data_IF_133926102368
#
_entry.id   IF_133926102368
#
_cell.length_a   1.000
_cell.length_b   1.000
_cell.length_c   1.000
_cell.angle_alpha   90.00
_cell.angle_beta   90.00
_cell.angle_gamma   90.00
#
_symmetry.space_group_name_H-M   'P 1'
#
loop_
_entity.id
_entity.type
_entity.pdbx_description
1 polymer ?
#
# COMPACT_ATOMS: atom_id res chain seq x y z
N UNK A 1 13.68 -12.70 11.49
CA UNK A 1 14.72 -11.68 11.62
C UNK A 1 15.65 -12.08 10.63
N UNK A 2 16.31 -10.81 10.03
CA UNK A 2 17.61 -10.64 9.46
C UNK A 2 18.80 -10.74 10.65
N UNK A 3 20.41 -10.63 10.25
CA UNK A 3 21.03 -10.57 11.65
C UNK A 3 20.82 -8.78 11.61
N UNK A 4 20.61 -7.84 10.98
CA UNK A 4 20.66 -6.34 10.88
C UNK A 4 19.27 -6.09 11.45
N UNK A 5 18.43 -6.90 10.58
CA UNK A 5 16.92 -6.46 11.33
C UNK A 5 17.39 -6.80 12.87
N UNK A 6 17.80 -7.78 13.57
CA UNK A 6 18.05 -7.64 14.92
C UNK A 6 18.55 -6.85 15.76
N UNK A 7 19.40 -6.46 15.16
CA UNK A 7 20.77 -5.27 15.83
C UNK A 7 19.62 -4.11 16.22
N UNK A 8 19.19 -3.84 14.41
CA UNK A 8 18.11 -2.47 14.71
C UNK A 8 17.01 -2.54 15.49
N UNK A 9 16.47 -3.34 15.40
CA UNK A 9 15.16 -3.94 16.49
C UNK A 9 15.28 -3.87 18.11
N UNK A 10 16.69 -4.08 18.31
CA UNK A 10 16.84 -4.18 19.41
C UNK A 10 17.33 -2.73 20.31
N UNK A 11 17.85 -1.92 19.08
CA UNK A 11 18.43 -0.76 19.29
C UNK A 11 17.49 0.01 19.59
N UNK A 12 16.27 0.03 18.57
CA UNK A 12 14.97 0.71 18.65
C UNK A 12 14.20 1.02 20.36
N UNK A 13 14.05 -0.73 20.64
CA UNK A 13 13.70 -0.81 21.65
C UNK A 13 13.76 -0.80 23.00
N UNK A 14 15.15 -0.36 23.20
CA UNK A 14 15.70 0.29 24.21
C UNK A 14 15.71 1.99 23.99
N UNK A 15 14.57 2.37 23.14
CA UNK A 15 14.48 3.60 23.05
C UNK A 15 13.12 4.17 23.62
N UNK A 16 13.16 4.32 25.16
CA UNK A 16 12.25 4.58 25.74
C UNK A 16 10.99 5.79 24.97
N UNK A 17 11.69 6.61 24.87
CA UNK A 17 10.92 8.22 24.29
C UNK A 17 10.40 7.82 22.73
N UNK A 18 9.31 8.40 22.77
CA UNK A 18 9.07 8.31 21.21
C UNK A 18 9.44 9.28 20.45
N UNK A 19 9.45 10.51 20.91
CA UNK A 19 10.33 11.72 20.02
C UNK A 19 11.44 10.80 19.75
N UNK A 20 11.96 10.16 20.51
CA UNK A 20 13.76 10.15 20.25
C UNK A 20 13.81 9.03 19.01
N UNK A 21 12.62 7.76 19.15
CA UNK A 21 12.32 6.64 17.56
C UNK A 21 12.17 7.49 16.52
N UNK A 22 11.35 9.01 16.81
CA UNK A 22 10.77 9.33 15.34
C UNK A 22 12.44 9.89 14.95
N UNK A 23 12.97 10.94 15.98
CA UNK A 23 14.18 11.16 15.37
C UNK A 23 15.41 10.54 14.58
N UNK A 24 14.96 9.35 15.33
CA UNK A 24 16.24 8.16 14.53
C UNK A 24 15.62 7.74 13.36
N UNK A 25 14.32 7.77 12.73
CA UNK A 25 13.58 7.47 11.59
C UNK A 25 13.93 9.04 10.85
N UNK A 26 13.94 10.07 11.09
CA UNK A 26 14.49 11.00 10.19
C UNK A 26 15.65 11.13 10.05
N UNK A 27 16.49 10.89 10.83
CA UNK A 27 18.13 10.49 11.18
C UNK A 27 18.41 9.72 9.84
N UNK A 28 17.70 8.47 9.91
CA UNK A 28 18.24 7.45 8.90
C UNK A 28 17.43 7.96 7.58
N UNK A 29 16.58 8.58 6.91
CA UNK A 29 15.93 9.44 6.28
C UNK A 29 17.47 9.86 5.58
N UNK A 30 18.04 10.41 6.09
CA UNK A 30 18.90 11.10 5.68
C UNK A 30 20.32 10.45 5.66
N UNK A 31 20.87 9.69 6.43
CA UNK A 31 21.99 8.67 6.70
C UNK A 31 21.81 8.16 5.50
N UNK A 32 20.84 6.81 5.65
CA UNK A 32 20.96 5.59 4.65
C UNK A 32 21.02 6.03 3.23
N UNK A 33 22.36 6.07 2.62
CA UNK A 33 22.62 6.19 1.23
C UNK A 33 21.82 5.75 -0.20
N UNK A 34 21.44 4.35 0.10
CA UNK A 34 20.66 3.46 -0.12
C UNK A 34 18.96 3.77 -0.41
N UNK A 35 18.55 4.88 0.71
CA UNK A 35 17.61 5.34 0.30
C UNK A 35 17.41 6.43 0.22
N UNK A 36 18.50 7.19 -0.27
CA UNK A 36 18.80 8.86 -0.79
C UNK A 36 19.58 8.74 -2.31
N UNK A 37 19.49 7.82 -3.20
CA UNK A 37 20.35 7.51 -4.11
C UNK A 37 19.63 6.78 -5.53
N UNK A 38 18.34 6.52 -4.96
CA UNK A 38 17.13 6.40 -5.93
C UNK A 38 17.51 6.73 -7.20
N UNK A 39 17.77 6.64 -8.34
CA UNK A 39 17.82 7.25 -9.50
C UNK A 39 16.78 7.50 -10.40
N UNK A 40 16.29 8.78 -10.74
CA UNK A 40 15.15 9.04 -11.25
C UNK A 40 14.29 8.08 -12.32
N UNK A 41 15.10 7.78 -12.99
CA UNK A 41 15.06 6.73 -14.00
C UNK A 41 14.78 5.15 -13.28
N UNK A 42 14.73 5.00 -11.79
CA UNK A 42 14.22 3.88 -11.09
C UNK A 42 12.95 4.30 -10.56
N UNK A 43 11.98 5.41 -10.27
CA UNK A 43 10.80 6.31 -10.22
C UNK A 43 9.96 5.64 -11.06
N UNK A 44 10.24 4.86 -11.47
CA UNK A 44 8.42 3.93 -12.36
C UNK A 44 7.88 3.15 -12.00
N UNK A 45 6.29 2.97 -12.32
CA UNK A 45 5.57 2.32 -11.96
C UNK A 45 5.60 1.26 -11.20
N UNK A 46 6.50 0.26 -11.74
CA UNK A 46 6.84 -1.18 -11.39
C UNK A 46 7.55 -1.36 -9.91
N UNK A 47 8.00 0.44 -9.67
CA UNK A 47 8.77 0.46 -8.09
C UNK A 47 8.42 0.92 -7.43
N UNK A 48 7.13 1.16 -7.68
CA UNK A 48 6.22 2.33 -6.91
C UNK A 48 5.63 1.37 -5.79
N UNK A 49 5.69 1.62 -4.21
CA UNK A 49 4.47 0.80 -3.47
C UNK A 49 3.35 1.61 -3.13
N UNK A 50 2.15 0.67 -3.55
CA UNK A 50 0.73 0.88 -3.06
C UNK A 50 0.39 1.28 -1.72
N UNK A 51 -0.76 1.77 -1.55
CA UNK A 51 -0.99 1.90 -0.11
C UNK A 51 -0.12 2.82 0.61
N UNK A 52 0.44 3.99 0.41
CA UNK A 52 1.36 4.96 1.00
C UNK A 52 0.81 6.21 1.08
N UNK A 53 0.35 6.58 1.99
CA UNK A 53 0.16 8.35 2.43
C UNK A 53 1.01 9.01 1.40
N UNK A 54 2.45 8.96 1.87
CA UNK A 54 3.36 9.72 0.69
C UNK A 54 3.88 8.68 -0.31
N UNK A 55 4.18 9.38 -1.65
CA UNK A 55 4.67 8.17 -2.67
C UNK A 55 6.03 7.43 -1.80
N UNK A 56 6.51 6.46 -2.59
CA UNK A 56 7.69 5.90 -1.92
C UNK A 56 7.94 4.60 -3.30
N UNK A 57 9.50 5.03 -3.76
CA UNK A 57 9.88 4.00 -4.55
C UNK A 57 10.75 3.16 -3.98
N UNK A 58 10.61 1.47 -4.29
CA UNK A 58 11.93 0.75 -4.02
C UNK A 58 12.20 -0.26 -5.36
N UNK A 59 13.52 -0.15 -5.53
CA UNK A 59 14.27 -0.67 -6.50
C UNK A 59 15.07 -1.67 -6.17
N UNK A 60 15.67 -2.77 -6.57
CA UNK A 60 16.62 -3.50 -6.22
C UNK A 60 17.14 -4.30 -6.83
N UNK A 61 18.49 -5.16 -7.17
CA UNK A 61 18.96 -5.83 -8.04
C UNK A 61 19.19 -7.37 -6.84
N UNK A 62 19.65 -8.30 -7.35
CA UNK A 62 19.65 -9.91 -7.19
C UNK A 62 21.95 -9.77 -7.13
N UNK A 63 21.72 -9.84 -6.22
CA UNK A 63 23.70 -10.35 -6.78
C UNK A 63 24.32 -11.14 -5.95
N UNK A 64 24.93 -12.20 -6.78
CA UNK A 64 25.38 -13.65 -6.21
C UNK A 64 26.50 -13.48 -5.53
N UNK A 65 26.39 -13.98 -4.13
CA UNK A 65 27.60 -13.82 -2.81
C UNK A 65 28.43 -15.18 -2.82
N UNK A 66 29.76 -14.96 -2.95
CA UNK A 66 30.24 -16.06 -2.86
C UNK A 66 30.07 -16.73 -0.90
N UNK A 67 29.92 -16.06 -0.55
CA UNK A 67 30.33 -16.31 1.07
C UNK A 67 28.91 -17.08 1.70
N UNK A 68 28.03 -16.85 0.94
CA UNK A 68 26.85 -17.39 0.82
C UNK A 68 26.29 -18.70 -0.22
N UNK A 69 27.07 -18.85 -0.99
CA UNK A 69 26.36 -19.71 -2.52
C UNK A 69 25.42 -19.30 -2.64
N UNK A 70 24.76 -18.04 -2.94
CA UNK A 70 23.37 -17.79 -3.56
C UNK A 70 23.25 -16.40 -3.42
N UNK A 71 22.25 -15.86 -4.07
CA UNK A 71 21.94 -14.65 -4.45
C UNK A 71 21.30 -14.16 -2.78
N UNK A 72 21.93 -13.18 -3.01
CA UNK A 72 21.49 -11.66 -2.20
C UNK A 72 20.70 -10.55 -2.23
N UNK A 73 19.88 -10.34 -2.36
CA UNK A 73 18.90 -8.67 -2.54
C UNK A 73 19.50 -7.60 -2.10
N UNK A 74 19.94 -6.50 -3.30
CA UNK A 74 20.22 -5.22 -2.74
C UNK A 74 19.12 -4.26 -2.86
N UNK A 75 18.62 -3.66 -1.92
CA UNK A 75 17.40 -2.68 -2.67
C UNK A 75 17.95 -1.14 -2.50
N UNK A 76 17.32 -0.11 -3.39
CA UNK A 76 17.34 1.12 -3.00
C UNK A 76 15.29 1.77 -3.03
N UNK A 77 15.96 2.39 -1.92
CA UNK A 77 14.65 3.68 -1.72
C UNK A 77 14.42 4.93 -1.79
N UNK A 78 13.59 5.47 -2.37
CA UNK A 78 12.96 7.10 -1.66
C UNK A 78 11.16 7.60 -1.63
N UNK A 79 11.10 8.34 -0.73
CA UNK A 79 9.47 8.86 -0.46
C UNK A 79 9.93 10.72 -0.83
N UNK A 80 9.02 10.93 -0.87
CA UNK A 80 8.16 12.31 -0.71
C UNK A 80 8.42 13.18 0.90
N UNK A 81 7.47 12.27 1.45
CA UNK A 81 7.76 12.25 2.74
C UNK A 81 9.08 12.12 3.38
N UNK A 82 9.19 12.56 4.27
CA UNK A 82 10.62 12.72 4.99
C UNK A 82 10.36 11.96 5.94
N UNK A 83 9.24 11.29 6.64
CA UNK A 83 9.37 9.99 7.71
C UNK A 83 9.25 8.70 6.96
N UNK A 84 8.38 9.23 6.10
CA UNK A 84 8.15 7.31 5.24
C UNK A 84 9.21 7.42 4.36
N UNK A 85 9.99 8.34 3.94
CA UNK A 85 11.79 8.19 3.95
C UNK A 85 12.74 7.83 4.98
N UNK A 86 12.56 7.83 6.33
CA UNK A 86 12.82 7.14 7.05
C UNK A 86 12.72 5.73 7.71
N UNK A 87 11.33 5.61 6.96
CA UNK A 87 10.74 4.24 7.07
C UNK A 87 11.00 3.31 5.74
N UNK A 88 11.18 3.66 4.91
CA UNK A 88 11.99 2.76 3.56
C UNK A 88 13.36 2.55 3.82
N UNK A 89 14.12 3.97 4.68
CA UNK A 89 15.37 3.61 4.84
C UNK A 89 15.91 2.60 5.53
N UNK A 90 15.19 2.49 6.79
CA UNK A 90 14.60 1.18 7.82
C UNK A 90 14.86 0.10 7.09
N UNK A 91 13.67 -0.11 5.97
CA UNK A 91 13.58 -1.49 5.75
C UNK A 91 15.04 -1.95 4.54
N UNK A 92 15.30 -0.96 3.87
CA UNK A 92 16.50 -0.73 3.01
C UNK A 92 17.41 -1.04 3.58
N UNK A 93 17.77 -0.84 4.54
CA UNK A 93 19.13 -1.41 5.51
C UNK A 93 18.97 -2.84 6.51
N UNK A 94 17.60 -3.10 6.61
CA UNK A 94 17.08 -4.09 7.34
C UNK A 94 17.41 -5.43 6.37
N UNK A 95 17.19 -5.19 5.37
CA UNK A 95 16.01 -6.09 4.08
C UNK A 95 17.57 -6.58 3.24
N UNK A 96 18.93 -5.36 3.05
CA UNK A 96 19.58 -5.60 2.12
C UNK A 96 20.36 -6.56 2.59
N UNK A 97 21.11 -7.25 1.42
CA UNK A 97 22.49 -8.13 1.46
C UNK A 97 22.25 -9.57 2.70
N UNK A 98 20.36 -9.77 2.13
CA UNK A 98 19.96 -11.47 2.42
C UNK A 98 19.53 -12.20 1.33
N UNK A 99 19.18 -13.18 1.20
CA UNK A 99 18.46 -13.85 0.32
C UNK A 99 17.10 -13.98 0.63
N UNK A 100 16.54 -13.84 -0.69
CA UNK A 100 14.95 -13.92 -1.20
C UNK A 100 14.15 -14.77 0.24
N UNK A 101 14.65 -15.84 0.33
CA UNK A 101 14.00 -16.76 1.42
C UNK A 101 14.18 -15.99 2.83
N UNK A 102 15.56 -15.43 3.25
CA UNK A 102 15.74 -14.90 4.44
C UNK A 102 14.65 -13.37 4.88
N UNK A 103 14.37 -12.70 3.49
CA UNK A 103 13.50 -11.38 3.58
C UNK A 103 12.02 -12.27 3.39
N UNK A 104 11.77 -13.21 3.25
CA UNK A 104 10.56 -13.37 3.27
C UNK A 104 9.93 -14.38 4.49
N UNK A 105 10.84 -14.76 5.50
CA UNK A 105 11.11 -14.92 7.16
C UNK A 105 11.35 -13.48 7.91
N UNK A 106 10.84 -12.71 7.33
CA UNK A 106 10.80 -11.04 7.99
C UNK A 106 9.39 -11.14 8.90
N UNK A 107 9.27 -12.03 9.97
CA UNK A 107 7.95 -11.45 10.99
C UNK A 107 7.63 -10.06 10.88
N UNK A 108 6.63 -9.41 10.32
CA UNK A 108 6.37 -7.85 10.49
C UNK A 108 6.06 -7.94 12.36
N UNK A 109 5.69 -8.60 12.92
CA UNK A 109 5.51 -8.18 14.42
C UNK A 109 7.23 -7.27 15.05
N UNK A 110 8.20 -8.24 14.52
CA UNK A 110 9.84 -6.67 14.44
C UNK A 110 9.29 -5.69 15.08
N UNK A 111 8.15 -5.01 14.63
CA UNK A 111 7.65 -3.31 14.58
C UNK A 111 7.06 -2.93 15.85
N UNK A 112 6.53 -3.52 16.48
CA UNK A 112 5.65 -3.68 17.91
C UNK A 112 7.23 -3.75 18.49
N UNK A 113 7.97 -4.75 18.30
CA UNK A 113 9.17 -5.16 19.31
C UNK A 113 10.16 -4.18 19.35
N UNK A 114 10.23 -3.41 18.32
CA UNK A 114 11.21 -2.09 18.09
C UNK A 114 10.33 -1.27 18.88
N UNK A 115 9.05 -1.30 19.24
CA UNK A 115 8.18 0.11 19.25
C UNK A 115 8.05 1.00 18.03
N UNK A 116 8.39 0.97 17.27
CA UNK A 116 8.40 1.88 15.73
C UNK A 116 6.53 2.31 15.54
N UNK A 117 6.10 1.13 15.86
CA UNK A 117 4.37 1.41 15.57
C UNK A 117 3.89 2.55 16.44
N UNK A 118 4.19 2.62 17.68
CA UNK A 118 4.51 3.83 18.43
C UNK A 118 4.24 5.43 18.62
N UNK A 119 5.69 4.94 17.17
CA UNK A 119 5.93 6.39 16.97
C UNK A 119 5.18 6.82 15.33
N UNK A 120 4.02 6.42 15.24
CA UNK A 120 3.60 6.10 13.58
C UNK A 120 2.02 6.25 14.08
N UNK A 121 1.91 7.16 13.24
CA UNK A 121 -0.12 7.09 13.07
C UNK A 121 -0.12 6.08 12.11
N UNK A 122 -1.72 5.53 12.11
CA UNK A 122 -2.51 4.09 11.87
C UNK A 122 -1.84 3.96 10.21
N UNK A 123 -2.26 5.16 9.63
CA UNK A 123 -1.94 5.47 7.95
C UNK A 123 -0.08 4.49 7.66
N UNK A 124 0.63 5.62 8.63
CA UNK A 124 1.94 5.56 8.39
C UNK A 124 2.10 3.72 8.79
N UNK A 125 1.69 3.23 9.42
CA UNK A 125 1.90 2.06 9.97
C UNK A 125 1.50 0.98 9.14
N UNK A 126 0.32 0.90 8.52
CA UNK A 126 0.23 0.20 7.12
C UNK A 126 1.22 0.25 5.79
N UNK A 127 1.00 1.93 5.54
CA UNK A 127 2.27 1.94 4.43
C UNK A 127 3.35 1.24 4.52
N UNK A 128 3.85 1.44 6.29
CA UNK A 128 4.67 0.35 6.57
C UNK A 128 4.87 -1.12 6.40
N UNK A 129 3.89 -1.88 6.63
CA UNK A 129 3.20 -2.81 6.37
C UNK A 129 3.42 -3.38 5.00
N UNK A 130 2.86 -2.82 3.80
CA UNK A 130 2.63 -2.14 2.49
C UNK A 130 4.13 -2.24 1.78
N UNK A 131 5.14 -1.47 2.68
CA UNK A 131 6.51 -1.15 2.09
C UNK A 131 7.33 -2.59 2.06
N UNK A 132 6.62 -3.43 3.30
CA UNK A 132 7.59 -4.84 3.97
C UNK A 132 6.98 -5.79 2.78
N UNK A 133 5.83 -5.82 2.30
CA UNK A 133 5.47 -6.70 1.54
C UNK A 133 5.44 -6.64 -0.03
N UNK A 134 5.82 -5.34 -0.52
CA UNK A 134 6.31 -5.19 -1.44
C UNK A 134 7.48 -5.61 -1.59
N UNK A 135 8.30 -4.85 -0.80
CA UNK A 135 9.92 -5.41 -0.76
C UNK A 135 10.22 -7.13 -0.87
N UNK A 136 9.52 -7.76 0.33
CA UNK A 136 9.22 -9.25 -0.30
C UNK A 136 9.03 -9.79 -1.47
N UNK A 137 7.84 -9.01 -1.75
CA UNK A 137 7.35 -9.72 -3.20
C UNK A 137 8.69 -9.47 -4.83
N UNK A 138 9.26 -8.04 -4.26
CA UNK A 138 10.22 -7.71 -5.25
C UNK A 138 11.56 -8.70 -5.24
N UNK A 139 12.09 -9.06 -4.29
CA UNK A 139 12.66 -10.56 -3.44
C UNK A 139 12.94 -11.08 -4.27
N UNK A 140 11.54 -11.94 -3.73
CA UNK A 140 11.47 -13.14 -4.68
C UNK A 140 11.54 -12.87 -6.61
N UNK A 141 10.95 -11.99 -7.15
CA UNK A 141 10.80 -11.66 -8.53
C UNK A 141 11.94 -11.37 -8.86
N UNK A 142 13.16 -10.50 -7.97
CA UNK A 142 14.50 -10.99 -8.37
C UNK A 142 15.55 -12.04 -8.36
N UNK A 143 15.10 -12.35 -7.26
CA UNK A 143 15.95 -13.96 -7.48
C UNK A 143 15.29 -14.66 -7.96
N UNK A 144 14.26 -14.78 -8.76
CA UNK A 144 13.50 -15.77 -9.66
C UNK A 144 14.64 -15.64 -11.11
N UNK A 145 14.25 -14.06 -11.60
CA UNK A 145 14.90 -13.79 -12.60
C UNK A 145 16.40 -14.31 -12.64
N UNK A 146 17.29 -13.62 -11.35
CA UNK A 146 18.91 -13.59 -11.63
C UNK A 146 18.95 -15.39 -11.97
N UNK A 147 18.78 -16.05 -11.12
CA UNK A 147 19.04 -17.74 -11.25
C UNK A 147 18.00 -18.19 -12.99
N UNK A 148 17.21 -17.51 -13.71
CA UNK A 148 16.96 -17.98 -15.03
C UNK A 148 17.88 -16.85 -16.02
N UNK A 149 18.53 -15.78 -15.14
CA UNK A 149 19.79 -15.75 -16.19
C UNK A 149 20.97 -16.64 -16.23
N UNK A 150 21.16 -16.81 -15.01
CA UNK A 150 22.26 -18.10 -15.10
C UNK A 150 22.11 -19.49 -15.35
N UNK A 151 21.28 -19.90 -15.57
CA UNK A 151 20.24 -20.97 -16.51
C UNK A 151 20.62 -20.70 -17.84
N UNK A 152 20.01 -19.63 -18.32
CA UNK A 152 20.09 -19.20 -19.58
C UNK A 152 21.78 -19.10 -20.23
N UNK A 153 22.84 -18.14 -19.51
CA UNK A 153 24.38 -18.30 -19.50
C UNK A 153 24.75 -19.70 -20.08
N UNK A 154 24.37 -20.12 -18.71
CA UNK A 154 25.13 -21.94 -18.67
C UNK A 154 24.64 -22.82 -19.80
N UNK A 155 23.39 -22.72 -20.36
CA UNK A 155 22.93 -23.11 -21.69
C UNK A 155 23.16 -22.73 -23.17
N UNK A 156 23.79 -21.61 -23.02
CA UNK A 156 24.61 -20.88 -24.05
C UNK A 156 25.94 -21.56 -24.30
N UNK A 157 26.52 -22.28 -23.71
CA UNK A 157 27.85 -23.12 -24.13
C UNK A 157 26.88 -24.87 -25.04
N UNK A 158 26.52 -24.86 -25.03
CA UNK A 158 25.46 -26.26 -25.65
C UNK A 158 24.44 -26.10 -26.65
N UNK A 159 25.67 -26.53 -27.83
CA UNK A 159 25.08 -26.50 -29.09
C UNK A 159 24.54 -27.87 -29.49
N UNK A 160 23.53 -27.98 -29.38
CA UNK A 160 22.94 -28.70 -31.18
C UNK A 160 21.56 -29.58 -30.48
N UNK A 161 20.99 -28.77 -31.93
CA UNK A 161 19.76 -29.58 -33.00
C UNK A 161 18.63 -30.67 -32.03
N UNK A 162 17.63 -29.97 -32.62
CA UNK A 162 16.49 -31.17 -33.36
C UNK A 162 15.56 -30.41 -33.96
N UNK A 163 15.74 -30.50 -35.45
CA UNK A 163 14.30 -29.86 -35.87
C UNK A 163 13.15 -31.07 -35.86
N UNK A 164 12.03 -30.35 -36.10
CA UNK A 164 10.97 -30.80 -37.40
C UNK A 164 9.29 -30.33 -37.39
N UNK A 165 9.13 -29.94 -38.50
CA UNK A 165 7.47 -29.05 -39.42
C UNK A 165 6.61 -30.11 -39.05
N UNK A 166 5.23 -29.87 -38.79
CA UNK A 166 4.24 -29.80 -39.55
C UNK A 166 2.92 -28.99 -38.92
N UNK A 167 2.16 -27.90 -39.62
CA UNK A 167 1.16 -27.87 -40.55
C UNK A 167 -0.28 -28.01 -40.09
N UNK A 168 -1.51 -27.50 -40.86
CA UNK A 168 -2.91 -27.70 -40.76
C UNK A 168 -3.60 -27.15 -39.00
N UNK A 169 -4.46 -26.04 -39.31
CA UNK A 169 -5.18 -25.61 -40.32
C UNK A 169 -6.95 -25.45 -39.99
N UNK A 170 -7.32 -24.63 -39.81
CA UNK A 170 -9.25 -24.89 -40.08
C UNK A 170 -10.28 -25.39 -38.77
N UNK A 171 -10.67 -24.08 -37.78
CA UNK A 171 -11.75 -24.14 -37.67
C UNK A 171 -13.14 -25.27 -38.06
N UNK A 172 -13.76 -25.46 -36.70
CA UNK A 172 -15.31 -24.93 -36.66
C UNK A 172 -15.68 -25.45 -35.53
N UNK A 173 -16.69 -24.59 -34.90
CA UNK A 173 -17.76 -25.35 -33.77
C UNK A 173 -19.56 -25.03 -34.34
N UNK A 174 -20.20 -25.99 -34.21
CA UNK A 174 -21.63 -25.82 -34.52
C UNK A 174 -22.54 -25.83 -33.08
N UNK A 175 -23.81 -25.34 -33.09
CA UNK A 175 -24.17 -24.75 -31.42
C UNK A 175 -25.39 -26.24 -31.53
N UNK A 176 -25.62 -25.85 -30.04
CA UNK A 176 -26.86 -26.26 -29.60
C UNK A 176 -27.12 -26.64 -28.15
N UNK A 177 -28.04 -26.69 -27.32
CA UNK A 177 -29.31 -26.09 -27.18
C UNK A 177 -29.54 -26.48 -25.31
N UNK A 178 -30.26 -25.62 -24.94
CA UNK A 178 -31.32 -25.69 -24.00
C UNK A 178 -30.96 -26.03 -22.46
N UNK A 179 -31.70 -25.57 -21.90
CA UNK A 179 -32.89 -25.51 -20.41
C UNK A 179 -32.54 -26.27 -18.98
N UNK A 180 -31.93 -25.16 -18.48
CA UNK A 180 -33.18 -24.83 -17.07
C UNK A 180 -33.68 -25.44 -16.31
N UNK A 181 -33.61 -25.50 -15.22
CA UNK A 181 -34.41 -24.90 -13.93
C UNK A 181 -33.51 -24.28 -12.77
N UNK A 182 -34.39 -22.73 -12.43
CA UNK A 182 -35.42 -22.43 -11.34
C UNK A 182 -35.32 -23.33 -10.11
N UNK A 183 -35.40 -22.79 -8.91
CA UNK A 183 -36.55 -21.33 -8.84
C UNK A 183 -35.98 -21.24 -7.59
N UNK A 184 -36.05 -19.43 -6.70
CA UNK A 184 -36.31 -19.09 -5.53
C UNK A 184 -35.61 -19.15 -4.28
N UNK A 185 -35.44 -18.07 -3.42
CA UNK A 185 -36.65 -17.27 -2.88
C UNK A 185 -35.87 -15.88 -3.23
N UNK A 186 -36.17 -14.57 -3.03
CA UNK A 186 -37.08 -13.93 -2.69
C UNK A 186 -37.02 -13.72 -0.99
N UNK A 187 -37.27 -12.43 -0.64
CA UNK A 187 -37.48 -11.31 -0.77
C UNK A 187 -37.38 -10.07 0.44
N UNK A 188 -37.47 -8.93 0.73
CA UNK A 188 -38.31 -7.85 -0.55
C UNK A 188 -37.14 -5.98 -0.06
N UNK A 189 -38.40 -5.00 0.17
CA UNK A 189 -38.40 -4.35 1.00
C UNK A 189 -37.58 -3.08 0.56
N UNK A 190 -37.95 -2.50 -0.32
CA UNK A 190 -38.02 -0.72 -0.54
C UNK A 190 -37.41 0.30 0.19
N UNK A 191 -36.66 0.98 -0.63
CA UNK A 191 -36.72 2.56 0.32
C UNK A 191 -36.15 3.66 -1.16
N UNK A 192 -36.53 4.35 -1.89
CA UNK A 192 -35.86 5.07 -2.63
C UNK A 192 -35.37 6.21 -1.89
N UNK A 193 -34.19 5.87 -1.24
CA UNK A 193 -32.84 6.90 -0.77
C UNK A 193 -31.84 6.48 -1.79
N UNK A 194 -31.20 7.99 -1.88
CA UNK A 194 -29.70 7.65 -2.51
C UNK A 194 -28.53 7.14 -2.09
N UNK A 195 -28.24 6.74 -2.98
CA UNK A 195 -26.78 5.73 -2.23
C UNK A 195 -26.93 4.20 -1.91
N UNK A 196 -26.17 3.54 -2.27
CA UNK A 196 -26.49 2.35 -1.99
C UNK A 196 -25.53 1.77 -0.37
N UNK A 197 -25.39 0.48 0.03
CA UNK A 197 -25.44 -0.23 1.04
C UNK A 197 -23.75 0.23 2.02
N UNK A 198 -22.95 0.56 1.17
CA UNK A 198 -21.63 1.19 1.13
C UNK A 198 -21.95 3.03 1.62
N UNK A 199 -22.73 3.69 0.84
CA UNK A 199 -23.42 4.62 1.14
C UNK A 199 -23.70 5.26 2.68
N UNK A 200 -24.54 4.07 2.58
CA UNK A 200 -25.45 3.93 4.33
C UNK A 200 -24.62 4.10 5.45
N UNK A 201 -23.66 2.66 5.23
CA UNK A 201 -22.89 2.68 6.22
C UNK A 201 -22.12 4.07 6.48
N UNK A 202 -21.54 4.67 5.58
CA UNK A 202 -20.64 5.45 5.60
C UNK A 202 -21.34 6.79 6.34
N UNK A 203 -22.46 7.53 5.83
CA UNK A 203 -23.33 8.21 6.44
C UNK A 203 -23.71 8.11 7.81
N UNK A 204 -24.06 6.86 8.39
CA UNK A 204 -24.27 6.37 9.58
C UNK A 204 -23.43 5.87 10.41
N UNK A 205 -21.99 6.48 10.13
CA UNK A 205 -20.37 5.94 11.10
C UNK A 205 -20.24 7.40 11.46
N UNK A 206 -21.03 8.46 9.84
CA UNK A 206 -20.44 9.54 10.67
C UNK A 206 -20.91 10.70 11.35
N UNK A 207 -22.27 10.41 11.77
CA UNK A 207 -23.02 10.75 12.98
C UNK A 207 -22.15 11.10 14.01
N UNK A 208 -21.61 9.86 14.24
CA UNK A 208 -21.12 9.98 15.38
C UNK A 208 -19.82 11.53 15.86
N UNK A 209 -19.83 12.06 14.53
CA UNK A 209 -19.07 13.71 14.85
C UNK A 209 -20.52 14.57 15.13
N UNK A 210 -21.70 14.43 15.43
CA UNK A 210 -22.74 15.19 15.08
C UNK A 210 -22.56 16.12 14.42
N UNK A 211 -22.57 16.09 13.15
CA UNK A 211 -22.41 17.03 11.83
C UNK A 211 -23.78 17.52 12.09
N UNK A 212 -23.43 18.87 11.68
CA UNK A 212 -24.48 20.07 11.13
C UNK A 212 -24.75 20.05 9.55
N UNK A 213 -24.18 19.37 8.55
CA UNK A 213 -23.99 19.10 7.52
C UNK A 213 -23.04 18.10 7.06
N UNK A 214 -23.70 16.70 6.33
CA UNK A 214 -23.33 15.95 5.83
C UNK A 214 -23.74 15.71 3.99
N UNK A 215 -22.80 15.68 3.26
CA UNK A 215 -23.16 15.35 1.83
C UNK A 215 -21.94 14.20 1.68
N UNK A 216 -22.15 13.20 0.91
CA UNK A 216 -21.88 12.13 0.07
C UNK A 216 -22.05 11.91 -1.29
N UNK A 217 -21.15 12.40 -2.42
CA UNK A 217 -20.92 12.05 -3.61
C UNK A 217 -20.57 10.76 -3.84
N UNK A 218 -21.14 9.92 -4.69
CA UNK A 218 -20.23 8.66 -5.50
C UNK A 218 -20.38 9.08 -7.03
N UNK A 219 -18.53 9.25 -7.08
CA UNK A 219 -18.39 9.35 -8.66
C UNK A 219 -17.63 8.05 -9.10
N UNK A 220 -17.83 6.84 -8.94
CA UNK A 220 -17.71 5.82 -9.38
C UNK A 220 -18.20 5.70 -11.19
N UNK A 221 -18.99 6.33 -11.67
CA UNK A 221 -19.73 6.36 -13.23
C UNK A 221 -19.02 7.72 -13.56
N UNK A 222 -17.70 8.32 -13.46
CA UNK A 222 -16.66 9.22 -14.12
C UNK A 222 -15.81 8.05 -14.16
N UNK A 223 -15.18 6.81 -13.81
CA UNK A 223 -14.27 5.82 -13.61
C UNK A 223 -14.64 4.26 -14.15
N UNK A 224 -15.81 4.26 -14.74
CA UNK A 224 -16.41 3.32 -15.17
C UNK A 224 -16.34 1.38 -14.33
N UNK A 225 -15.26 1.62 -12.96
CA UNK A 225 -15.41 1.13 -12.27
C UNK A 225 -16.65 0.19 -11.06
N UNK A 226 -16.63 -0.46 -10.72
CA UNK A 226 -17.97 -0.82 -9.42
C UNK A 226 -18.13 -0.04 -9.38
N UNK A 227 -20.00 -0.07 -9.38
CA UNK A 227 -20.59 1.00 -8.26
C UNK A 227 -20.05 1.01 -6.87
N UNK A 228 -19.86 2.41 -6.69
CA UNK A 228 -19.37 2.41 -4.90
C UNK A 228 -17.73 2.53 -4.28
N UNK A 229 -17.40 2.86 -5.85
CA UNK A 229 -16.05 2.89 -5.63
C UNK A 229 -15.17 4.03 -4.81
N UNK A 230 -15.37 5.23 -5.70
CA UNK A 230 -15.07 6.63 -5.60
C UNK A 230 -15.87 7.41 -4.73
N UNK A 231 -15.56 8.25 -3.56
CA UNK A 231 -16.39 8.86 -3.00
C UNK A 231 -15.72 9.85 -2.32
N UNK A 232 -17.06 11.45 -3.20
CA UNK A 232 -16.45 12.62 -2.48
C UNK A 232 -17.39 12.87 -1.23
N UNK A 233 -16.60 13.18 -0.16
CA UNK A 233 -17.11 13.67 0.91
C UNK A 233 -17.04 14.93 1.46
N UNK A 234 -18.10 15.70 1.70
CA UNK A 234 -18.21 17.19 2.44
C UNK A 234 -19.09 16.69 3.55
N UNK A 235 -17.56 17.37 4.68
CA UNK A 235 -18.76 17.35 6.24
C UNK A 235 -18.56 18.38 7.42
N UNK A 236 -19.42 18.99 7.79
CA UNK A 236 -19.72 20.37 8.54
C UNK A 236 -19.98 19.85 10.26
N UNK A 237 -18.62 19.75 11.16
CA UNK A 237 -18.86 19.47 12.18
C UNK A 237 -18.59 20.22 13.48
N UNK A 238 -19.26 20.97 14.32
CA UNK A 238 -18.55 21.06 15.65
C UNK A 238 -16.98 20.30 16.42
N UNK A 239 -17.27 18.79 16.06
CA UNK A 239 -16.28 17.98 16.19
C UNK A 239 -14.85 18.51 15.65
N UNK A 240 -14.67 19.10 14.90
CA UNK A 240 -13.61 19.80 13.77
C UNK A 240 -13.16 21.51 14.76
N UNK A 241 -13.47 21.72 15.79
CA UNK A 241 -13.30 23.13 16.05
C UNK A 241 -11.99 23.01 17.07
N UNK A 242 -10.97 23.77 16.39
CA UNK A 242 -9.12 23.66 16.94
C UNK A 242 -8.63 22.70 15.98
N UNK A 243 -9.02 22.12 15.65
CA UNK A 243 -8.20 20.59 14.61
C UNK A 243 -7.85 21.25 13.57
N UNK A 244 -6.54 21.20 13.09
CA UNK A 244 -5.86 21.32 11.50
C UNK A 244 -6.47 20.25 10.69
N UNK A 245 -6.81 20.52 9.57
CA UNK A 245 -7.24 20.13 8.59
C UNK A 245 -6.87 18.06 8.60
N UNK A 246 -5.66 18.12 8.58
CA UNK A 246 -4.82 16.73 8.60
C UNK A 246 -5.35 15.50 10.25
N UNK A 247 -5.99 16.71 11.24
CA UNK A 247 -6.32 15.93 12.35
C UNK A 247 -7.73 15.84 12.30
N UNK A 248 -8.72 16.58 11.19
CA UNK A 248 -10.38 16.68 10.85
C UNK A 248 -10.43 14.71 10.03
N UNK A 249 -9.21 15.17 9.03
CA UNK A 249 -9.16 13.66 8.53
C UNK A 249 -8.74 12.07 8.95
N UNK A 250 -8.24 12.68 9.83
CA UNK A 250 -7.61 11.45 10.75
C UNK A 250 -8.38 11.09 11.86
N UNK A 251 -9.81 11.84 12.08
CA UNK A 251 -10.77 11.78 13.14
C UNK A 251 -11.48 10.91 11.93
N UNK A 252 -12.06 11.54 10.85
CA UNK A 252 -12.86 11.01 10.14
C UNK A 252 -12.66 9.76 9.45
N UNK A 253 -11.24 9.39 9.79
CA UNK A 253 -10.89 7.64 9.20
C UNK A 253 -10.66 7.00 9.80
N UNK A 254 -10.22 7.44 11.32
CA UNK A 254 -11.01 6.79 12.60
C UNK A 254 -12.34 5.80 12.85
N UNK A 255 -13.20 6.95 12.51
CA UNK A 255 -14.64 6.80 12.69
C UNK A 255 -15.00 5.49 11.13
N UNK A 256 -14.45 6.08 10.16
CA UNK A 256 -14.96 5.19 9.09
C UNK A 256 -14.13 3.50 9.18
N UNK A 257 -13.15 3.80 9.99
CA UNK A 257 -12.49 2.18 10.58
C UNK A 257 -12.37 1.09 9.54
N UNK A 258 -13.81 0.46 9.51
CA UNK A 258 -14.06 -1.23 8.98
C UNK A 258 -14.71 -0.85 7.65
N UNK A 259 -15.11 0.26 7.23
CA UNK A 259 -15.66 0.70 6.12
C UNK A 259 -14.59 0.96 4.90
N UNK A 260 -13.13 1.61 5.69
CA UNK A 260 -11.93 2.06 4.73
C UNK A 260 -11.23 1.39 3.98
N UNK A 261 -11.41 -0.42 4.21
CA UNK A 261 -10.74 -1.36 3.17
C UNK A 261 -11.63 -1.55 1.99
N UNK A 262 -13.53 -1.44 2.36
CA UNK A 262 -14.37 -1.37 1.43
C UNK A 262 -14.59 0.42 0.10
N UNK A 263 -13.55 1.07 0.75
CA UNK A 263 -13.55 2.31 -0.35
C UNK A 263 -12.03 2.56 -1.31
N UNK A 264 -12.26 2.68 -2.34
CA UNK A 264 -10.83 2.59 -3.05
C UNK A 264 -10.18 3.84 -2.82
N UNK A 265 -10.95 5.26 -3.30
CA UNK A 265 -10.54 6.73 -3.32
C UNK A 265 -11.65 7.65 -1.86
N UNK A 266 -11.54 7.87 -1.07
CA UNK A 266 -12.46 9.03 -0.86
C UNK A 266 -11.69 10.33 -0.75
N UNK A 267 -11.87 11.50 -0.99
CA UNK A 267 -11.74 12.67 -0.77
C UNK A 267 -12.62 13.44 0.03
N UNK A 268 -12.13 13.94 1.31
CA UNK A 268 -12.36 14.55 2.41
C UNK A 268 -12.77 15.75 2.34
N UNK A 269 -13.21 16.85 1.90
CA UNK A 269 -13.59 18.08 2.56
C UNK A 269 -14.54 18.48 3.99
N UNK A 270 -13.84 19.14 4.41
CA UNK A 270 -13.97 19.20 6.61
C UNK A 270 -13.89 20.69 6.74
N UNK A 271 -15.13 21.84 7.36
CA UNK A 271 -15.10 22.63 8.01
C UNK A 271 -16.07 22.69 9.05
N UNK A 272 -15.36 23.80 10.13
CA UNK A 272 -16.53 23.98 10.80
C UNK A 272 -17.95 24.45 10.62
N UNK A 273 -18.87 24.49 11.63
CA UNK A 273 -19.93 25.64 11.21
C UNK A 273 -19.71 27.28 10.85
N UNK A 274 -18.65 27.51 12.04
CA UNK A 274 -17.83 28.91 11.43
C UNK A 274 -17.38 29.47 10.12
N UNK A 275 -16.36 27.83 9.66
CA UNK A 275 -15.63 28.28 8.83
C UNK A 275 -16.58 28.05 7.23
N UNK A 276 -17.70 27.02 7.39
CA UNK A 276 -19.05 26.84 6.15
C UNK A 276 -19.56 28.40 6.09
N UNK A 277 -20.33 28.77 7.47
CA UNK A 277 -20.71 30.34 7.22
C UNK A 277 -19.58 31.40 6.53
N UNK A 278 -18.50 31.58 6.91
CA UNK A 278 -17.39 32.59 6.43
C UNK A 278 -17.11 32.14 4.89
N UNK A 279 -17.20 31.29 4.11
CA UNK A 279 -16.89 30.24 2.89
C UNK A 279 -18.44 30.65 2.09
N UNK A 280 -19.81 30.55 2.29
CA UNK A 280 -20.42 30.97 1.98
C UNK A 280 -21.24 32.39 1.61
N UNK A 281 -20.59 33.56 2.90
CA UNK A 281 -20.33 34.91 2.50
C UNK A 281 -19.50 35.17 1.64
N UNK A 282 -18.45 34.74 1.02
CA UNK A 282 -17.25 34.99 0.12
C UNK A 282 -18.05 34.53 -1.02
N UNK A 283 -18.80 33.87 -1.61
CA UNK A 283 -19.31 33.46 -2.71
C UNK A 283 -20.99 34.21 -3.18
#
# INVERSE_FOLDING_TARGET
MTPELKKVTNAFAIIQEEQTRYKQLLYMAQSTKEANNLPESSKIVENKVPGCLSTVYVDGSAIYNKDMDDYVINFLGDSDGLMTKGLVALLVRCLSGNTAKAIQNVDPQFIKIARIDQSLTPGRNNGFLNMLQSMKNKALSLDEAARRQEEEEGTAGGTSNNSTTEEGKSTSTPVDVNNNSKTNDSSSDDDDEEGGPKYKAIVQSLQALQPTSVQLDDNSDQYGDDCESHFGLYIVAPAFEGLNVIKRQQLIYMILGDLMPQIEALQITSFTPDEEAAQQSAS
#
